data_IF_781275229262
#
_entry.id   IF_781275229262
#
_cell.length_a   1.000
_cell.length_b   1.000
_cell.length_c   1.000
_cell.angle_alpha   90.00
_cell.angle_beta   90.00
_cell.angle_gamma   90.00
#
_symmetry.space_group_name_H-M   'P 1'
#
loop_
_entity.id
_entity.type
_entity.pdbx_description
1 polymer ?
#
# COMPACT_ATOMS: atom_id res chain seq x y z
N UNK A 1 0.73 3.60 -15.06
CA UNK A 1 0.40 3.78 -16.81
C UNK A 1 -0.55 2.78 -17.47
N UNK A 2 0.52 2.26 -18.23
CA UNK A 2 0.10 1.67 -19.39
C UNK A 2 -0.31 0.06 -18.96
N UNK A 3 -1.50 -0.32 -17.91
CA UNK A 3 -1.52 -1.43 -17.70
C UNK A 3 -2.24 -2.51 -18.57
N UNK A 4 -1.83 -3.58 -18.70
CA UNK A 4 -1.80 -4.77 -20.09
C UNK A 4 -2.02 -4.06 -21.75
N UNK A 5 -1.63 -3.12 -21.58
CA UNK A 5 -1.04 -2.65 -23.80
C UNK A 5 -1.28 -3.84 -24.10
N UNK A 6 -0.09 -4.79 -23.55
CA UNK A 6 0.22 -6.00 -24.33
C UNK A 6 -0.76 -6.91 -24.45
N UNK A 7 -1.98 -7.12 -24.22
CA UNK A 7 -3.09 -7.56 -24.49
C UNK A 7 -3.73 -7.26 -25.63
N UNK A 8 -3.69 -5.89 -25.69
CA UNK A 8 -3.90 -5.15 -27.47
C UNK A 8 -3.29 -5.97 -28.51
N UNK A 9 -2.17 -7.01 -28.76
CA UNK A 9 -1.38 -6.95 -28.87
C UNK A 9 -1.35 -8.52 -29.53
N UNK A 10 -2.30 -9.14 -28.38
CA UNK A 10 -2.94 -10.58 -28.19
C UNK A 10 -4.34 -10.44 -28.41
N UNK A 11 -4.88 -9.57 -29.09
CA UNK A 11 -6.45 -9.11 -29.92
C UNK A 11 -7.24 -8.79 -28.88
N UNK A 12 -6.85 -8.36 -27.86
CA UNK A 12 -7.60 -8.05 -26.65
C UNK A 12 -8.70 -6.76 -27.17
N UNK A 13 -9.82 -6.59 -27.36
CA UNK A 13 -10.82 -5.90 -27.63
C UNK A 13 -11.00 -4.75 -26.43
N UNK A 14 -10.84 -3.32 -27.74
CA UNK A 14 -10.36 -2.59 -26.94
C UNK A 14 -11.11 -1.80 -25.88
N UNK A 15 -12.67 -2.01 -25.78
CA UNK A 15 -13.68 -2.24 -24.79
C UNK A 15 -13.36 -3.28 -23.83
N UNK A 16 -12.50 -4.52 -23.91
CA UNK A 16 -12.42 -5.38 -22.52
C UNK A 16 -11.16 -4.87 -22.21
N UNK A 17 -9.97 -4.06 -23.11
CA UNK A 17 -8.70 -3.83 -22.08
C UNK A 17 -9.09 -2.61 -21.43
N UNK A 18 -9.98 -1.63 -21.82
CA UNK A 18 -10.42 -0.38 -21.03
C UNK A 18 -11.00 -0.64 -19.36
N UNK A 19 -11.87 -2.03 -19.96
CA UNK A 19 -12.36 -2.32 -18.45
C UNK A 19 -11.42 -2.71 -16.67
N UNK A 20 -9.87 -2.89 -17.91
CA UNK A 20 -8.63 -3.65 -16.92
C UNK A 20 -7.87 -2.47 -16.50
N UNK A 21 -8.46 -1.62 -17.38
CA UNK A 21 -7.31 0.10 -16.75
C UNK A 21 -7.78 0.55 -15.35
N UNK A 22 -7.02 1.20 -14.42
CA UNK A 22 -7.70 1.61 -13.03
C UNK A 22 -7.32 2.75 -13.07
N UNK A 23 -7.35 4.15 -13.71
CA UNK A 23 -7.08 4.90 -14.06
C UNK A 23 -8.86 5.76 -14.37
N UNK A 24 -8.96 6.22 -13.94
CA UNK A 24 -10.31 7.44 -13.88
C UNK A 24 -10.68 8.02 -15.00
N UNK A 25 -9.38 8.46 -15.40
CA UNK A 25 -9.79 9.66 -16.54
C UNK A 25 -9.07 9.00 -17.59
N UNK A 26 -9.15 7.63 -17.97
CA UNK A 26 -9.06 6.42 -19.33
C UNK A 26 -10.71 6.92 -19.95
N UNK A 27 -10.39 7.34 -21.30
CA UNK A 27 -11.64 7.41 -21.96
C UNK A 27 -11.64 6.72 -23.38
N UNK A 28 -12.35 5.83 -23.98
CA UNK A 28 -12.20 4.69 -25.14
C UNK A 28 -13.53 6.05 -26.28
N UNK A 29 -12.40 6.39 -27.46
CA UNK A 29 -13.03 7.02 -28.06
C UNK A 29 -13.30 6.46 -29.61
N UNK A 30 -14.31 5.55 -30.35
CA UNK A 30 -14.63 5.02 -31.36
C UNK A 30 -15.34 3.80 -30.70
N UNK A 31 -14.99 2.64 -31.71
CA UNK A 31 -15.78 1.34 -31.49
C UNK A 31 -14.95 0.18 -30.70
N UNK A 32 -15.80 0.11 -29.81
CA UNK A 32 -15.10 -0.43 -28.57
C UNK A 32 -15.27 -1.95 -28.62
N UNK A 33 -15.64 -2.30 -29.52
CA UNK A 33 -15.49 -3.89 -30.13
C UNK A 33 -14.02 -4.42 -31.04
N UNK A 34 -13.22 -3.17 -31.70
CA UNK A 34 -12.15 -3.15 -32.07
C UNK A 34 -11.19 -3.83 -31.73
N UNK A 35 -10.34 -4.77 -32.63
CA UNK A 35 -9.01 -5.44 -32.05
C UNK A 35 -8.19 -5.48 -33.09
N UNK A 36 -7.18 -5.87 -32.67
CA UNK A 36 -5.67 -6.14 -33.77
C UNK A 36 -6.05 -7.52 -33.92
N UNK A 37 -5.76 -7.51 -34.77
CA UNK A 37 -5.02 -9.68 -35.06
C UNK A 37 -3.97 -9.88 -34.28
N UNK A 38 -4.50 -10.67 -33.28
CA UNK A 38 -3.63 -11.93 -32.59
C UNK A 38 -2.46 -12.33 -33.87
N UNK A 39 -1.48 -11.96 -34.25
CA UNK A 39 -0.38 -13.09 -35.40
C UNK A 39 0.64 -13.53 -34.74
N UNK A 40 0.31 -13.45 -33.40
CA UNK A 40 1.85 -14.18 -32.86
C UNK A 40 1.25 -15.72 -32.16
N UNK A 41 0.36 -16.01 -31.46
CA UNK A 41 -0.70 -17.18 -31.42
C UNK A 41 -1.89 -16.46 -31.44
N UNK A 42 -2.42 -17.19 -32.67
CA UNK A 42 -3.90 -17.06 -33.27
C UNK A 42 -4.94 -18.30 -32.51
N UNK A 43 -3.77 -19.46 -32.06
CA UNK A 43 -5.33 -20.06 -31.30
C UNK A 43 -5.31 -19.18 -29.62
N UNK A 44 -4.75 -18.51 -29.40
CA UNK A 44 -5.13 -18.07 -27.96
C UNK A 44 -6.05 -16.87 -28.14
N UNK A 45 -6.95 -17.32 -27.69
CA UNK A 45 -8.19 -16.31 -27.73
C UNK A 45 -8.35 -15.70 -26.11
N UNK A 46 -7.41 -14.65 -25.99
CA UNK A 46 -7.68 -13.83 -24.52
C UNK A 46 -9.41 -13.19 -24.47
N UNK A 47 -9.59 -12.69 -25.15
CA UNK A 47 -11.12 -12.69 -25.15
C UNK A 47 -12.18 -13.13 -24.57
N UNK A 48 -12.16 -14.36 -25.44
CA UNK A 48 -12.81 -15.68 -24.49
C UNK A 48 -12.48 -15.60 -23.02
N UNK A 49 -10.51 -15.82 -23.13
CA UNK A 49 -10.30 -15.98 -21.90
C UNK A 49 -10.86 -15.30 -20.79
N UNK A 50 -10.99 -13.76 -20.60
CA UNK A 50 -11.54 -13.47 -19.82
C UNK A 50 -12.81 -12.79 -20.14
N UNK A 51 -13.80 -13.21 -20.33
CA UNK A 51 -14.90 -12.99 -20.71
C UNK A 51 -16.07 -14.40 -20.24
N UNK A 52 -15.63 -14.74 -20.79
CA UNK A 52 -16.18 -16.59 -20.82
C UNK A 52 -15.78 -17.68 -19.92
N UNK A 53 -14.28 -17.52 -19.71
CA UNK A 53 -13.46 -18.71 -18.92
C UNK A 53 -12.90 -17.83 -18.13
N UNK A 54 -13.53 -17.25 -17.72
CA UNK A 54 -13.06 -16.10 -16.19
C UNK A 54 -12.42 -16.70 -15.40
N UNK A 55 -13.47 -17.80 -15.23
CA UNK A 55 -13.35 -18.58 -13.76
C UNK A 55 -12.79 -19.98 -13.53
N UNK A 56 -11.78 -20.35 -14.98
CA UNK A 56 -10.98 -21.44 -15.01
C UNK A 56 -9.83 -21.08 -15.00
N UNK A 57 -9.72 -21.62 -13.29
CA UNK A 57 -8.40 -21.39 -12.70
C UNK A 57 -7.27 -22.36 -13.43
N UNK A 58 -7.49 -22.89 -13.79
CA UNK A 58 -6.42 -23.84 -14.50
C UNK A 58 -5.93 -24.00 -15.66
N UNK A 59 -6.64 -22.76 -16.76
CA UNK A 59 -6.03 -21.75 -17.51
C UNK A 59 -5.75 -21.03 -17.03
N UNK A 60 -5.89 -20.25 -16.25
CA UNK A 60 -5.37 -19.20 -16.01
C UNK A 60 -3.63 -19.61 -15.13
N UNK A 61 -3.28 -20.78 -14.60
CA UNK A 61 -2.70 -21.31 -13.87
C UNK A 61 -1.46 -21.83 -15.43
N UNK A 62 -1.63 -22.37 -16.82
CA UNK A 62 -0.97 -22.01 -17.66
C UNK A 62 -0.57 -21.05 -17.83
N UNK A 63 -1.78 -19.83 -18.16
CA UNK A 63 -1.32 -18.68 -18.80
C UNK A 63 0.15 -18.26 -18.22
N UNK A 64 0.11 -18.43 -16.41
CA UNK A 64 1.57 -17.48 -15.76
C UNK A 64 2.80 -18.07 -16.68
N UNK A 65 2.66 -19.16 -17.50
CA UNK A 65 4.00 -19.47 -18.25
C UNK A 65 4.08 -18.51 -19.92
N UNK A 66 2.83 -18.21 -20.13
CA UNK A 66 2.86 -17.46 -21.26
C UNK A 66 4.14 -16.93 -21.50
N UNK A 67 4.51 -16.39 -22.56
CA UNK A 67 5.89 -16.01 -23.00
C UNK A 67 5.24 -14.26 -22.93
N UNK A 68 4.37 -13.40 -22.66
CA UNK A 68 3.99 -12.35 -22.74
C UNK A 68 3.41 -11.83 -20.99
N UNK A 69 4.05 -10.66 -20.50
CA UNK A 69 4.38 -10.22 -19.22
C UNK A 69 2.72 -9.51 -18.88
N UNK A 70 1.79 -9.27 -19.89
CA UNK A 70 0.71 -8.75 -19.81
C UNK A 70 -0.25 -10.10 -19.29
N UNK A 71 -0.10 -10.65 -20.15
CA UNK A 71 -1.25 -12.09 -20.25
C UNK A 71 -0.93 -12.87 -18.89
N UNK A 72 0.23 -13.07 -18.09
CA UNK A 72 0.73 -13.39 -16.73
C UNK A 72 -0.23 -12.63 -15.86
N UNK A 73 0.52 -11.24 -15.90
CA UNK A 73 -0.90 -10.00 -15.21
C UNK A 73 -2.00 -10.03 -15.20
N UNK A 74 -2.63 -11.05 -16.41
CA UNK A 74 -3.96 -10.84 -16.36
C UNK A 74 -4.32 -12.38 -15.60
N UNK A 75 -3.65 -13.59 -15.94
CA UNK A 75 -3.88 -14.66 -15.01
C UNK A 75 -3.52 -14.55 -13.30
N UNK A 76 -2.44 -13.90 -13.09
CA UNK A 76 -2.21 -13.80 -11.82
C UNK A 76 -3.44 -12.88 -11.28
N UNK A 77 -4.45 -12.02 -12.02
CA UNK A 77 -5.13 -10.87 -11.44
C UNK A 77 -6.46 -12.01 -11.09
N UNK A 78 -6.98 -12.86 -12.61
CA UNK A 78 -8.14 -13.81 -12.31
C UNK A 78 -8.06 -14.68 -11.29
N UNK A 79 -6.70 -15.16 -11.08
CA UNK A 79 -6.69 -15.64 -10.13
C UNK A 79 -6.73 -15.38 -8.81
N UNK A 80 -7.05 -13.85 -8.35
CA UNK A 80 -6.55 -12.96 -7.33
C UNK A 80 -8.49 -13.05 -7.39
N UNK A 81 -9.23 -12.65 -8.37
CA UNK A 81 -10.39 -12.56 -8.11
C UNK A 81 -10.63 -13.49 -8.26
N UNK A 82 -10.60 -14.92 -8.16
CA UNK A 82 -11.35 -15.71 -8.06
C UNK A 82 -10.80 -16.63 -6.70
N UNK A 83 -10.33 -16.03 -6.07
CA UNK A 83 -9.99 -16.20 -4.54
C UNK A 83 -9.33 -17.77 -4.85
N UNK A 84 -8.22 -17.79 -5.81
CA UNK A 84 -7.24 -19.14 -6.06
C UNK A 84 -6.69 -19.65 -4.74
N UNK A 85 -7.06 -21.15 -4.21
CA UNK A 85 -6.29 -21.18 -2.97
C UNK A 85 -4.32 -21.29 -3.09
N UNK A 86 -3.86 -20.89 -2.25
CA UNK A 86 -2.26 -21.14 -2.45
C UNK A 86 -1.69 -19.86 -3.11
N UNK A 87 -2.89 -18.49 -3.08
CA UNK A 87 -2.21 -17.51 -4.12
C UNK A 87 -1.52 -16.62 -3.58
N UNK A 88 -1.19 -16.38 -2.15
CA UNK A 88 -0.03 -15.58 -1.68
C UNK A 88 1.29 -16.45 -1.80
N UNK A 89 1.69 -17.35 -1.84
CA UNK A 89 2.70 -18.37 -1.80
C UNK A 89 3.46 -18.30 -3.02
N UNK A 90 2.35 -18.68 -4.33
CA UNK A 90 2.28 -18.21 -5.91
C UNK A 90 2.81 -17.40 -5.90
N UNK A 91 2.56 -16.15 -5.66
CA UNK A 91 2.66 -14.55 -5.76
C UNK A 91 4.20 -14.35 -5.72
N UNK A 92 4.40 -14.64 -3.83
CA UNK A 92 5.73 -14.77 -3.74
C UNK A 92 6.74 -15.54 -4.88
N UNK A 93 6.78 -16.70 -5.10
CA UNK A 93 7.79 -17.58 -5.96
C UNK A 93 7.84 -16.72 -7.10
N UNK A 94 6.58 -16.44 -8.07
CA UNK A 94 5.87 -15.67 -9.05
C UNK A 94 7.24 -14.51 -8.82
N UNK A 95 7.13 -13.55 -7.92
CA UNK A 95 8.10 -12.37 -8.00
C UNK A 95 9.33 -12.50 -7.75
N UNK A 96 9.91 -13.81 -7.46
CA UNK A 96 11.30 -13.88 -6.75
C UNK A 96 11.54 -14.44 -8.33
N UNK A 97 10.83 -15.18 -9.32
CA UNK A 97 11.37 -16.12 -10.36
C UNK A 97 11.05 -15.19 -11.79
N UNK A 98 10.36 -14.11 -11.74
CA UNK A 98 9.99 -13.34 -12.71
C UNK A 98 11.39 -12.49 -13.16
N UNK A 99 10.96 -12.74 -14.67
CA UNK A 99 12.35 -11.79 -15.31
C UNK A 99 11.34 -10.74 -15.83
N UNK A 100 10.15 -10.27 -15.46
CA UNK A 100 9.73 -8.96 -15.97
C UNK A 100 8.64 -8.27 -14.93
N UNK A 101 9.71 -7.20 -14.77
CA UNK A 101 9.25 -5.84 -13.69
C UNK A 101 7.70 -5.99 -13.63
N UNK A 102 7.06 -6.04 -14.96
CA UNK A 102 5.49 -5.80 -14.81
C UNK A 102 4.90 -6.77 -13.96
N UNK A 103 5.22 -8.13 -13.91
CA UNK A 103 4.56 -8.70 -13.61
C UNK A 103 5.25 -9.57 -11.62
N UNK A 104 6.66 -8.88 -11.92
CA UNK A 104 6.83 -8.94 -10.12
C UNK A 104 5.81 -7.82 -9.09
N UNK A 105 5.51 -6.57 -10.22
CA UNK A 105 5.22 -5.05 -9.71
C UNK A 105 3.40 -5.40 -9.55
N UNK A 106 2.82 -6.45 -9.86
CA UNK A 106 1.85 -7.37 -10.06
C UNK A 106 1.18 -8.37 -9.17
N UNK A 107 2.77 -9.06 -8.87
CA UNK A 107 2.49 -10.09 -7.67
C UNK A 107 2.16 -9.33 -6.37
N UNK A 108 3.87 -7.71 -6.28
CA UNK A 108 3.13 -7.22 -5.23
C UNK A 108 2.35 -6.66 -4.60
N UNK A 109 1.57 -6.33 -5.95
CA UNK A 109 0.41 -5.08 -5.89
C UNK A 109 -0.69 -5.97 -5.34
N UNK A 110 -1.00 -6.97 -5.69
CA UNK A 110 -2.16 -8.58 -5.25
C UNK A 110 -1.74 -8.67 -3.66
N UNK A 111 -0.66 -9.00 -3.46
CA UNK A 111 0.04 -9.32 -1.69
C UNK A 111 -0.35 -7.88 -1.52
N UNK A 112 -0.56 -6.87 -1.38
CA UNK A 112 -0.87 -5.86 -0.77
C UNK A 112 -2.33 -5.61 -0.81
N UNK A 113 -2.99 -5.70 -1.76
CA UNK A 113 -4.40 -5.89 -1.86
C UNK A 113 -4.75 -6.75 -0.90
N UNK A 114 -4.70 -7.91 -0.62
CA UNK A 114 -4.99 -8.83 -0.20
C UNK A 114 -4.54 -8.55 1.37
N UNK A 115 -3.69 -7.78 1.96
CA UNK A 115 -2.85 -7.35 3.16
C UNK A 115 -1.94 -8.93 3.95
N UNK A 116 -1.43 -9.76 2.69
CA UNK A 116 -1.07 -10.95 2.80
C UNK A 116 0.60 -10.68 3.99
N UNK A 117 0.33 -11.41 4.35
CA UNK A 117 2.07 -11.94 5.41
C UNK A 117 3.22 -11.73 4.55
N UNK A 118 3.03 -12.51 3.75
CA UNK A 118 4.27 -13.02 2.55
C UNK A 118 4.65 -11.62 1.67
N UNK A 119 4.01 -10.61 1.86
CA UNK A 119 4.26 -8.98 1.30
C UNK A 119 5.41 -8.42 2.00
N UNK A 120 5.56 -8.56 3.45
CA UNK A 120 6.38 -8.45 3.76
C UNK A 120 8.16 -8.98 3.37
N UNK A 121 7.66 -10.07 3.19
CA UNK A 121 9.40 -10.74 2.55
C UNK A 121 9.40 -10.37 1.30
N UNK A 122 8.47 -9.73 0.37
CA UNK A 122 8.80 -9.57 -0.32
C UNK A 122 8.72 -8.29 -1.21
N UNK A 123 8.42 -7.21 0.14
CA UNK A 123 9.07 -5.70 0.29
C UNK A 123 10.71 -5.69 0.29
N UNK A 124 11.15 -6.50 1.20
CA UNK A 124 12.57 -6.46 1.88
C UNK A 124 13.46 -6.90 0.44
N UNK A 125 13.06 -7.18 -0.23
CA UNK A 125 13.47 -7.76 -1.93
C UNK A 125 13.20 -6.54 -3.03
N UNK A 126 12.05 -5.95 -2.71
CA UNK A 126 11.63 -5.06 -3.85
C UNK A 126 11.99 -3.82 -3.69
N UNK A 127 12.77 -3.35 -2.17
CA UNK A 127 13.30 -2.15 -2.54
C UNK A 127 15.19 -2.09 -3.02
N UNK A 128 15.19 -3.16 -3.30
CA UNK A 128 16.75 -3.45 -4.47
C UNK A 128 16.35 -4.03 -5.65
N UNK A 129 14.90 -3.81 -6.12
CA UNK A 129 14.41 -4.06 -7.46
C UNK A 129 14.85 -3.58 -8.72
N UNK A 130 15.46 -4.14 -9.69
CA UNK A 130 15.69 -3.60 -11.32
C UNK A 130 14.61 -2.44 -11.96
N UNK A 131 13.65 -2.81 -11.32
CA UNK A 131 12.07 -1.96 -11.97
C UNK A 131 11.95 -0.82 -11.63
N UNK A 132 12.77 0.73 -11.76
CA UNK A 132 12.21 1.57 -10.59
C UNK A 132 10.61 1.62 -10.25
N UNK A 133 9.72 1.29 -10.38
CA UNK A 133 8.26 1.23 -10.45
C UNK A 133 7.97 0.00 -9.07
N UNK A 134 8.64 -0.63 -9.43
CA UNK A 134 8.51 -2.04 -7.95
C UNK A 134 9.20 -1.15 -6.63
N UNK A 135 10.78 -1.07 -7.15
CA UNK A 135 11.22 -0.01 -5.68
C UNK A 135 10.24 1.00 -4.99
N UNK A 136 9.99 2.36 -6.09
CA UNK A 136 9.07 3.11 -5.82
C UNK A 136 7.50 2.60 -4.92
N UNK A 137 6.75 2.25 -5.53
CA UNK A 137 5.73 1.51 -4.63
C UNK A 137 6.30 0.62 -3.56
N UNK A 138 7.42 -0.38 -3.24
CA UNK A 138 7.88 -0.95 -2.68
C UNK A 138 8.26 -0.20 -1.29
N UNK A 139 8.74 1.04 -1.30
CA UNK A 139 9.21 2.02 -0.36
C UNK A 139 7.43 2.69 0.46
N UNK A 140 6.69 2.75 -0.61
CA UNK A 140 5.39 3.36 -0.33
C UNK A 140 4.35 2.49 0.07
N UNK A 141 4.66 1.47 0.14
CA UNK A 141 3.96 -0.11 0.86
C UNK A 141 4.45 0.04 2.14
N UNK A 142 5.81 -0.23 2.13
CA UNK A 142 6.41 -0.22 3.74
C UNK A 142 6.08 1.02 4.78
N UNK A 143 5.47 1.80 4.12
CA UNK A 143 5.36 3.25 4.79
C UNK A 143 3.93 3.15 5.57
N UNK A 144 3.03 2.36 4.51
CA UNK A 144 1.61 2.20 4.65
C UNK A 144 1.44 0.91 5.85
N UNK A 145 1.82 -0.25 5.88
CA UNK A 145 2.30 -1.16 6.35
C UNK A 145 2.61 -0.54 8.08
N UNK A 146 3.68 0.04 7.97
CA UNK A 146 4.38 0.91 9.01
C UNK A 146 5.12 -0.63 10.13
N UNK A 147 4.77 -1.56 9.90
CA UNK A 147 5.70 -2.46 10.30
C UNK A 147 7.41 -2.63 11.36
N UNK A 148 7.27 -2.87 12.08
CA UNK A 148 9.16 -2.34 12.74
C UNK A 148 10.21 -3.57 11.40
N UNK A 149 9.77 -4.37 11.23
CA UNK A 149 10.58 -5.17 10.28
C UNK A 149 10.96 -5.00 9.14
N UNK A 150 10.52 -4.08 8.49
CA UNK A 150 10.31 -3.36 7.30
C UNK A 150 11.41 -1.92 7.51
N UNK A 151 12.14 -1.46 8.37
CA UNK A 151 12.57 -0.37 8.69
C UNK A 151 13.63 -0.48 8.20
N UNK A 152 14.43 -1.68 7.89
CA UNK A 152 16.15 -1.85 7.54
C UNK A 152 16.07 -1.86 6.13
N UNK A 153 14.91 -2.34 5.41
CA UNK A 153 14.81 -2.03 3.89
C UNK A 153 14.26 -0.52 3.69
N UNK A 154 13.26 0.00 4.57
CA UNK A 154 13.30 1.48 3.96
C UNK A 154 14.74 2.23 4.36
N UNK A 155 15.21 2.34 5.25
CA UNK A 155 16.41 2.96 5.73
C UNK A 155 17.13 2.61 4.33
N UNK A 156 17.41 1.35 4.00
CA UNK A 156 18.67 1.19 2.90
C UNK A 156 18.08 1.22 2.12
N UNK A 157 17.00 1.77 1.52
CA UNK A 157 16.78 2.60 -0.11
C UNK A 157 17.09 4.18 0.29
N UNK A 158 16.69 4.88 1.59
CA UNK A 158 16.92 6.16 1.65
C UNK A 158 18.49 6.21 1.78
N UNK A 159 19.47 5.72 2.09
CA UNK A 159 20.59 5.70 2.09
C UNK A 159 21.50 5.18 0.63
N UNK A 160 20.93 4.21 0.22
CA UNK A 160 21.14 3.91 -1.42
C UNK A 160 20.69 4.38 -2.55
N UNK A 161 19.65 4.39 -2.77
CA UNK A 161 18.83 4.81 -3.54
C UNK A 161 19.34 6.53 -4.33
N UNK A 162 20.22 6.17 -5.47
CA UNK A 162 20.21 7.35 -6.15
C UNK A 162 20.04 7.39 -7.75
N UNK A 163 19.80 6.22 -8.27
CA UNK A 163 18.74 6.75 -9.82
C UNK A 163 17.65 7.10 -9.76
N UNK A 164 16.73 7.10 -8.60
CA UNK A 164 15.36 7.92 -9.13
C UNK A 164 15.33 8.54 -7.82
N UNK A 165 14.54 10.23 -8.58
CA UNK A 165 14.53 11.13 -7.73
C UNK A 165 12.87 10.67 -7.26
N UNK A 166 11.85 10.10 -8.08
CA UNK A 166 10.96 9.35 -6.87
C UNK A 166 11.24 8.49 -6.44
N UNK A 167 12.16 7.68 -6.23
CA UNK A 167 11.79 6.23 -5.12
C UNK A 167 12.41 7.57 -4.03
N UNK A 168 13.08 7.84 -4.05
CA UNK A 168 14.03 9.12 -2.96
C UNK A 168 12.40 9.90 -2.41
N UNK A 169 11.82 10.54 -3.24
CA UNK A 169 10.69 11.04 -2.51
C UNK A 169 9.78 10.24 -1.70
N UNK A 170 9.40 9.09 -2.43
CA UNK A 170 8.86 7.99 -1.70
C UNK A 170 8.77 7.60 -0.98
N UNK A 171 10.49 7.36 -0.69
CA UNK A 171 10.86 6.94 0.55
C UNK A 171 11.14 7.99 1.99
N UNK A 172 11.19 9.09 1.36
CA UNK A 172 11.55 10.31 2.54
C UNK A 172 9.44 10.28 3.22
N UNK A 173 8.55 10.56 1.92
CA UNK A 173 7.12 10.24 3.07
C UNK A 173 7.01 9.21 3.69
N UNK A 174 7.57 7.95 3.76
CA UNK A 174 7.14 6.44 4.20
C UNK A 174 8.15 6.94 5.60
N UNK A 175 8.77 7.68 6.14
CA UNK A 175 9.60 7.94 7.29
C UNK A 175 7.94 8.53 7.84
N UNK A 176 7.39 9.18 7.49
CA UNK A 176 6.12 9.79 8.25
C UNK A 176 5.31 9.26 9.49
N UNK A 177 5.20 7.86 8.78
CA UNK A 177 4.41 6.50 8.86
C UNK A 177 5.21 5.67 9.55
N UNK A 178 6.37 5.68 10.38
CA UNK A 178 7.16 4.54 10.76
C UNK A 178 7.82 5.09 12.07
N UNK A 179 7.73 4.02 12.83
CA UNK A 179 8.55 4.78 14.41
C UNK A 179 9.60 5.31 14.67
N UNK A 180 9.73 6.27 14.88
CA UNK A 180 10.82 7.74 14.54
C UNK A 180 11.85 7.15 15.61
N UNK A 181 12.16 6.63 16.37
CA UNK A 181 12.76 6.39 17.33
C UNK A 181 13.88 4.93 16.74
N UNK A 182 13.15 4.21 16.30
CA UNK A 182 13.50 2.91 15.69
C UNK A 182 13.96 3.08 14.85
N UNK A 183 13.71 3.87 13.66
CA UNK A 183 14.04 4.85 12.38
C UNK A 183 15.54 5.22 13.15
N UNK A 184 15.67 6.17 14.09
CA UNK A 184 16.86 6.90 14.20
C UNK A 184 17.95 5.77 14.28
N UNK A 185 17.62 5.41 15.58
CA UNK A 185 18.94 4.12 15.14
C UNK A 185 19.21 3.49 14.19
N UNK A 186 18.22 2.85 13.42
CA UNK A 186 18.58 2.05 12.04
C UNK A 186 19.15 2.97 11.43
N UNK A 187 18.94 4.45 10.98
CA UNK A 187 19.99 5.44 10.17
C UNK A 187 21.39 5.25 10.70
N UNK A 188 21.29 5.34 11.92
CA UNK A 188 22.73 5.42 12.62
C UNK A 188 23.43 3.92 12.62
N UNK A 189 22.94 3.03 12.59
CA UNK A 189 23.20 1.41 12.33
C UNK A 189 24.04 1.48 11.10
N UNK A 190 23.30 1.26 9.89
CA UNK A 190 23.34 1.63 8.53
C UNK A 190 24.61 2.51 8.27
N UNK A 191 24.53 3.56 8.91
CA UNK A 191 25.65 4.68 8.28
C UNK A 191 26.95 4.26 9.35
N UNK A 192 26.90 3.64 10.39
CA UNK A 192 27.89 2.90 10.59
C UNK A 192 28.96 2.00 9.84
N UNK A 193 27.98 1.04 9.25
CA UNK A 193 28.44 -0.09 8.78
C UNK A 193 28.67 0.07 7.46
N UNK A 194 28.25 1.34 6.74
CA UNK A 194 28.57 1.19 4.96
C UNK A 194 29.64 2.54 4.87
N UNK A 195 30.82 1.73 3.84
CA UNK A 195 32.17 2.13 4.07
C UNK A 195 32.37 3.55 3.21
N UNK A 196 31.30 3.50 1.87
CA UNK A 196 31.90 4.41 0.93
C UNK A 196 31.07 5.41 -0.11
N UNK A 197 30.19 6.17 0.58
CA UNK A 197 29.77 7.00 -0.04
C UNK A 197 30.14 8.58 0.07
N UNK A 198 29.95 9.05 -1.19
CA UNK A 198 30.08 10.56 -1.14
C UNK A 198 28.83 11.40 -0.17
N UNK A 199 29.52 12.70 0.55
CA UNK A 199 28.73 13.69 1.36
C UNK A 199 28.32 12.70 2.89
N UNK A 200 28.54 11.51 2.64
CA UNK A 200 27.74 10.33 3.55
C UNK A 200 27.14 10.90 5.23
N UNK A 201 28.28 12.00 5.77
CA UNK A 201 27.71 13.00 7.17
C UNK A 201 26.79 13.79 6.65
N UNK A 202 26.50 14.28 5.67
CA UNK A 202 25.91 15.27 5.17
C UNK A 202 23.97 14.71 4.81
N UNK A 203 23.97 13.39 4.34
CA UNK A 203 23.35 12.61 4.09
C UNK A 203 22.35 12.14 5.46
N UNK A 204 23.27 11.14 5.89
CA UNK A 204 23.30 10.96 7.75
C UNK A 204 22.11 12.02 8.10
N UNK A 205 22.93 13.29 8.48
CA UNK A 205 22.39 14.69 9.18
C UNK A 205 21.22 14.93 8.43
N UNK A 206 21.19 15.09 7.22
CA UNK A 206 19.50 15.72 6.76
C UNK A 206 18.18 14.40 6.87
N UNK A 207 18.85 12.89 6.90
CA UNK A 207 17.73 12.10 7.09
C UNK A 207 17.42 12.09 8.62
N UNK A 208 18.35 12.72 9.66
CA UNK A 208 18.54 12.86 10.90
C UNK A 208 17.27 13.87 10.87
N UNK A 209 17.60 14.71 10.76
CA UNK A 209 16.76 16.02 10.90
C UNK A 209 15.63 16.13 10.48
N UNK A 210 14.90 15.07 9.34
CA UNK A 210 13.70 14.95 8.32
C UNK A 210 13.48 14.48 9.87
N UNK A 211 13.66 13.06 10.15
CA UNK A 211 13.09 11.93 11.19
C UNK A 211 12.62 13.08 12.76
N UNK A 212 14.01 13.97 12.86
CA UNK A 212 13.40 14.91 14.15
C UNK A 212 12.31 16.06 13.45
N UNK A 213 11.97 16.42 12.72
CA UNK A 213 11.31 17.66 12.32
C UNK A 213 9.43 16.53 12.50
N UNK A 214 9.67 15.61 12.02
CA UNK A 214 8.53 14.55 11.80
C UNK A 214 8.23 14.24 13.23
N UNK A 215 9.37 13.82 13.84
CA UNK A 215 8.78 13.73 15.61
C UNK A 215 7.90 14.65 16.21
N UNK A 216 9.26 16.18 16.13
CA UNK A 216 8.48 16.80 16.87
C UNK A 216 7.17 17.96 16.20
N UNK A 217 6.58 17.40 15.16
CA UNK A 217 5.67 17.44 14.17
C UNK A 217 4.63 16.62 14.60
N UNK A 218 4.74 15.67 15.08
CA UNK A 218 3.79 14.30 15.55
C UNK A 218 3.87 15.02 16.92
N UNK A 219 4.42 15.20 18.23
CA UNK A 219 4.66 15.27 19.34
C UNK A 219 3.35 17.06 19.86
N UNK A 220 3.63 17.93 18.68
CA UNK A 220 2.95 18.89 18.86
C UNK A 220 1.41 18.90 18.55
N UNK A 221 0.89 17.69 17.79
CA UNK A 221 -0.49 17.46 17.54
C UNK A 221 -0.71 16.69 18.69
N UNK A 222 -0.27 15.57 18.99
CA UNK A 222 -0.29 14.87 20.04
C UNK A 222 -0.85 15.37 21.08
N UNK A 223 0.20 16.71 21.35
CA UNK A 223 -0.05 17.36 22.78
C UNK A 223 -1.75 18.24 22.19
N UNK A 224 -1.76 18.63 21.27
CA UNK A 224 -2.71 19.31 21.13
C UNK A 224 -4.21 18.05 21.38
N UNK A 225 -4.02 17.20 20.76
CA UNK A 225 -5.04 16.06 20.75
C UNK A 225 -5.52 15.65 22.55
N UNK A 226 -4.45 15.53 23.12
CA UNK A 226 -4.26 15.10 24.63
C UNK A 226 -4.89 16.18 25.49
N UNK A 227 -4.92 17.21 25.09
CA UNK A 227 -5.04 18.38 25.94
C UNK A 227 -6.52 19.27 26.52
N UNK A 228 -7.07 18.89 27.35
CA UNK A 228 -8.25 18.52 27.67
C UNK A 228 -8.63 20.43 27.59
N UNK A 229 -7.80 21.01 27.35
CA UNK A 229 -8.18 22.26 27.05
C UNK A 229 -8.07 23.30 25.74
N UNK A 230 -7.57 22.86 24.93
CA UNK A 230 -7.44 22.81 23.47
C UNK A 230 -8.88 22.93 23.05
N UNK A 231 -9.37 23.79 21.94
CA UNK A 231 -10.25 23.70 21.46
C UNK A 231 -10.63 22.61 20.54
N UNK A 232 -11.83 22.29 20.05
CA UNK A 232 -12.27 21.59 19.41
C UNK A 232 -12.08 21.04 17.70
N UNK A 233 -11.66 22.46 17.90
CA UNK A 233 -11.60 22.92 15.86
C UNK A 233 -9.94 22.96 15.99
N UNK A 234 -8.92 23.23 16.83
CA UNK A 234 -7.77 22.18 16.39
C UNK A 234 -7.76 21.07 16.63
N UNK A 235 -8.43 20.09 18.06
CA UNK A 235 -8.39 18.86 17.77
C UNK A 235 -8.76 18.31 16.61
N UNK A 236 -9.66 18.52 15.94
CA UNK A 236 -10.55 17.97 15.12
C UNK A 236 -9.53 18.19 13.88
N UNK A 237 -8.55 19.20 13.80
CA UNK A 237 -7.74 19.46 12.30
C UNK A 237 -6.57 18.17 12.36
N UNK A 238 -5.78 18.42 14.00
CA UNK A 238 -4.73 17.44 13.93
C UNK A 238 -5.13 15.62 13.48
N UNK A 239 -6.56 15.51 14.56
CA UNK A 239 -6.87 14.22 14.33
C UNK A 239 -6.93 13.92 12.48
N UNK A 240 -7.69 14.97 11.44
CA UNK A 240 -8.33 14.61 10.28
C UNK A 240 -6.87 14.25 9.61
N UNK A 241 -5.76 15.18 9.68
CA UNK A 241 -4.74 15.23 8.99
C UNK A 241 -4.03 13.94 9.45
N UNK A 242 -4.06 13.14 10.04
CA UNK A 242 -3.46 11.74 10.00
C UNK A 242 -4.29 10.56 8.94
N UNK A 243 -5.56 11.25 8.11
CA UNK A 243 -5.84 10.33 6.83
C UNK A 243 -5.15 10.34 6.22
N UNK A 244 -4.48 11.35 5.57
CA UNK A 244 -3.33 11.23 4.86
C UNK A 244 -2.04 10.63 5.49
N UNK A 245 -1.35 10.50 6.49
CA UNK A 245 -0.31 10.05 6.84
C UNK A 245 -0.53 9.51 8.03
N UNK A 246 -1.28 7.93 7.96
CA UNK A 246 -1.44 6.79 9.00
C UNK A 246 -0.53 6.38 9.63
N UNK A 247 0.00 7.03 10.54
CA UNK A 247 0.94 6.77 11.44
C UNK A 247 1.23 6.10 12.44
N UNK A 248 2.01 5.11 12.87
CA UNK A 248 1.51 3.80 12.99
C UNK A 248 1.60 4.27 14.74
N UNK A 249 2.31 5.20 15.09
CA UNK A 249 2.66 6.31 16.34
C UNK A 249 1.16 6.84 16.88
N UNK A 250 0.66 7.36 15.75
CA UNK A 250 -0.21 8.42 16.19
C UNK A 250 -1.81 7.15 16.49
N UNK A 251 -1.75 5.66 16.12
CA UNK A 251 -3.20 4.94 16.17
C UNK A 251 -3.18 4.79 17.41
N UNK A 252 -2.38 4.26 18.67
CA UNK A 252 -2.90 4.71 19.98
C UNK A 252 -3.26 5.09 20.26
N UNK A 253 -2.48 7.00 20.63
CA UNK A 253 -3.65 7.94 20.79
C UNK A 253 -4.76 7.80 20.37
N UNK A 254 -4.68 7.87 19.03
CA UNK A 254 -6.65 7.95 18.31
C UNK A 254 -7.37 6.99 19.04
N UNK A 255 -7.03 5.62 19.05
CA UNK A 255 -7.58 4.03 19.74
C UNK A 255 -8.14 4.86 21.44
N UNK A 256 -6.98 5.59 22.13
CA UNK A 256 -7.27 5.70 23.59
C UNK A 256 -8.33 7.03 23.41
N UNK A 257 -8.36 7.51 22.77
CA UNK A 257 -8.92 9.08 22.32
C UNK A 257 -10.63 8.17 22.17
N UNK A 258 -10.82 7.80 21.50
CA UNK A 258 -12.47 7.07 20.51
C UNK A 258 -12.92 6.59 22.04
N UNK A 259 -12.39 5.54 22.65
CA UNK A 259 -12.60 4.94 23.64
C UNK A 259 -12.68 5.45 25.14
N UNK A 260 -12.29 6.80 25.56
CA UNK A 260 -12.67 7.73 26.42
C UNK A 260 -13.36 8.12 26.32
N UNK A 261 -14.89 7.89 27.17
CA UNK A 261 -16.20 8.75 27.37
C UNK A 261 -16.46 9.96 27.59
N UNK A 262 -15.60 9.81 28.34
CA UNK A 262 -15.42 11.70 28.56
C UNK A 262 -15.22 12.83 27.67
N UNK A 263 -14.58 12.25 26.29
CA UNK A 263 -14.07 13.41 25.41
C UNK A 263 -15.55 13.43 24.53
N UNK A 264 -15.38 14.47 24.24
CA UNK A 264 -16.81 15.25 22.93
C UNK A 264 -17.27 13.93 21.96
N UNK A 265 -18.27 13.68 21.84
CA UNK A 265 -19.34 12.54 20.75
C UNK A 265 -18.01 13.17 19.46
N UNK A 266 -18.87 14.53 19.33
CA UNK A 266 -18.37 14.37 17.66
C UNK A 266 -17.00 14.32 17.17
N UNK A 267 -15.84 14.49 18.32
CA UNK A 267 -14.56 14.71 18.01
C UNK A 267 -14.24 12.51 18.10
N UNK A 268 -14.79 12.00 18.65
CA UNK A 268 -14.74 10.93 18.59
C UNK A 268 -15.54 9.90 17.54
N UNK A 269 -16.41 10.36 16.61
CA UNK A 269 -16.61 10.38 15.18
C UNK A 269 -16.03 10.46 14.57
N UNK A 270 -15.35 12.00 14.60
CA UNK A 270 -14.26 11.90 13.33
C UNK A 270 -13.14 11.19 14.08
N UNK A 271 -13.25 11.06 15.16
CA UNK A 271 -11.57 9.94 14.83
C UNK A 271 -11.74 8.88 14.50
N UNK A 272 -12.76 7.60 14.31
CA UNK A 272 -13.23 6.46 14.20
C UNK A 272 -13.09 6.65 12.81
N UNK A 273 -13.76 7.28 12.26
CA UNK A 273 -13.72 7.82 10.39
C UNK A 273 -12.06 8.13 10.32
N UNK A 274 -11.49 8.79 10.93
CA UNK A 274 -9.80 9.29 10.50
C UNK A 274 -8.92 7.50 10.75
N UNK A 275 -8.96 6.97 11.44
CA UNK A 275 -8.65 5.36 11.87
C UNK A 275 -9.29 4.29 10.48
N UNK A 276 -10.55 4.81 10.02
CA UNK A 276 -10.72 4.13 8.85
C UNK A 276 -9.74 4.16 7.50
N UNK A 277 -8.74 4.99 7.36
CA UNK A 277 -7.85 4.98 6.60
C UNK A 277 -6.38 4.41 6.66
N UNK A 278 -6.34 3.72 8.24
CA UNK A 278 -5.21 2.74 8.25
C UNK A 278 -5.23 1.43 7.80
N UNK A 279 -5.77 1.29 6.50
CA UNK A 279 -6.54 -0.07 5.61
C UNK A 279 -5.16 -0.86 5.42
N UNK A 280 -4.27 -1.09 5.34
CA UNK A 280 -3.11 -1.72 5.14
C UNK A 280 -2.26 -1.43 6.54
N UNK A 281 -1.89 -0.81 7.37
CA UNK A 281 -1.32 -0.46 8.71
C UNK A 281 -1.51 -1.60 9.07
N UNK A 282 -0.49 -2.04 10.38
CA UNK A 282 0.14 -3.23 11.04
C UNK A 282 -1.01 -2.62 12.26
N UNK A 283 -1.51 -1.65 13.06
CA UNK A 283 -2.10 -1.44 13.42
C UNK A 283 -3.91 -1.67 13.63
N UNK A 284 -4.05 -2.04 11.89
CA UNK A 284 -5.52 -2.21 12.12
C UNK A 284 -5.94 -3.38 12.89
N UNK A 285 -5.46 -4.58 13.11
CA UNK A 285 -6.11 -5.35 14.23
C UNK A 285 -6.73 -4.42 15.92
N UNK A 286 -5.43 -4.08 16.22
CA UNK A 286 -6.60 -3.11 17.38
C UNK A 286 -7.47 -2.08 17.13
N UNK A 287 -7.39 -1.09 15.67
CA UNK A 287 -8.51 -0.45 15.57
C UNK A 287 -9.72 -1.04 15.53
N UNK A 288 -9.37 -2.56 14.29
CA UNK A 288 -11.08 -3.16 14.60
C UNK A 288 -11.55 -3.71 15.82
N UNK A 289 -10.70 -3.86 17.07
CA UNK A 289 -10.79 -4.18 17.84
C UNK A 289 -11.56 -3.01 18.92
N UNK A 290 -11.02 -2.23 18.79
CA UNK A 290 -11.81 -0.59 19.67
C UNK A 290 -12.78 -0.38 18.91
N UNK A 291 -13.43 -0.61 17.38
CA UNK A 291 -14.71 -0.53 16.63
C UNK A 291 -15.17 -1.27 17.54
N UNK A 292 -15.39 -2.58 17.70
CA UNK A 292 -15.56 -3.94 18.15
C UNK A 292 -16.37 -3.46 19.32
N UNK A 293 -15.36 -2.80 20.57
CA UNK A 293 -15.69 -1.80 21.83
C UNK A 293 -16.57 -1.18 22.26
N UNK A 294 -17.07 0.16 21.08
CA UNK A 294 -16.94 1.02 20.49
C UNK A 294 -18.73 0.55 20.14
N UNK A 295 -19.08 -0.57 19.53
CA UNK A 295 -20.37 -0.85 19.04
C UNK A 295 -21.01 -1.71 20.21
N UNK A 296 -20.04 -2.27 21.29
CA UNK A 296 -20.73 -3.54 22.14
C UNK A 296 -21.06 -2.18 22.69
N UNK A 297 -20.90 -0.75 23.35
CA UNK A 297 -20.66 0.03 24.34
C UNK A 297 -22.34 1.09 23.98
N UNK A 298 -22.72 1.08 22.73
CA UNK A 298 -23.42 1.68 21.98
C UNK A 298 -24.29 3.17 22.90
N UNK A 299 -23.05 3.49 23.26
CA UNK A 299 -23.60 4.78 23.47
C UNK A 299 -24.28 5.76 22.96
N UNK A 300 -24.02 6.04 21.41
CA UNK A 300 -24.42 6.55 20.12
C UNK A 300 -24.27 6.27 19.26
N UNK A 301 -25.50 6.45 18.51
CA UNK A 301 -25.93 5.43 16.77
C UNK A 301 -24.99 5.95 16.01
N UNK A 302 -24.34 7.22 16.14
CA UNK A 302 -23.93 7.73 15.10
C UNK A 302 -22.13 7.46 15.05
N UNK A 303 -21.69 7.38 16.42
CA UNK A 303 -20.60 6.72 16.79
C UNK A 303 -20.63 4.75 16.10
N UNK A 304 -21.42 4.16 16.83
CA UNK A 304 -21.65 3.09 16.22
C UNK A 304 -21.68 2.94 14.98
N UNK A 305 -22.71 3.37 13.97
CA UNK A 305 -22.33 3.50 12.74
C UNK A 305 -21.45 3.96 12.62
N UNK A 306 -20.38 4.81 12.79
CA UNK A 306 -19.00 5.13 12.24
C UNK A 306 -18.06 3.71 12.08
N UNK A 307 -18.03 3.16 13.38
CA UNK A 307 -17.25 2.20 13.94
C UNK A 307 -17.98 1.31 12.92
N UNK A 308 -18.95 0.20 12.49
CA UNK A 308 -19.49 -0.40 11.88
C UNK A 308 -18.94 -0.10 10.25
N UNK A 309 -19.05 1.13 9.65
CA UNK A 309 -18.34 1.33 8.57
C UNK A 309 -16.84 1.08 8.84
N UNK A 310 -16.20 2.00 9.18
CA UNK A 310 -14.55 1.60 9.99
C UNK A 310 -14.31 0.17 10.15
N UNK A 311 -14.62 -0.63 10.60
CA UNK A 311 -14.51 -2.25 10.52
C UNK A 311 -14.87 -2.44 9.44
N UNK A 312 -15.98 -2.35 9.25
CA UNK A 312 -15.89 -3.19 7.61
C UNK A 312 -14.98 -2.85 6.83
N UNK A 313 -14.15 -1.25 6.52
CA UNK A 313 -13.25 -0.71 5.47
C UNK A 313 -12.18 -1.52 6.25
N UNK A 314 -11.50 -1.93 7.03
CA UNK A 314 -10.17 -2.31 7.36
C UNK A 314 -10.53 -4.00 7.54
N UNK A 315 -11.11 -4.55 7.12
CA UNK A 315 -11.30 -6.03 7.19
C UNK A 315 -11.00 -6.57 5.63
#
# INVERSE_FOLDING_TARGET
PDEYLGLLACGVRIGQWGRHVHFLETHIIGDPTYHFANTVDPALDMNRAIVVSKKDNAMWYKLLNYPNADVQCMALRKLYENHAPGLPELLQKTYEASLFGVVRMECMKLLYQMNSPELVDVLKLAVCDSYELVRRFAVQYIGNLGTDELIPALVYALLNENMSARVNYQARDAIMLMDMDKLTAEIKRQAGASGHWVNKEEVVQQLLSLVQRNQNSWQSAAGVISDLTSSAKDKSFDIVRQRNHPAVGAAELLIAFVLDSSRDMQLRITTVETLSWYTHSVKRPEIIAACEQLIRANENLQLVNEAIKTKNRLK
#
